data_IF_648817063711
#
_entry.id   IF_648817063711
#
_cell.length_a   1.000
_cell.length_b   1.000
_cell.length_c   1.000
_cell.angle_alpha   90.00
_cell.angle_beta   90.00
_cell.angle_gamma   90.00
#
_symmetry.space_group_name_H-M   'P 1'
#
loop_
_entity.id
_entity.type
_entity.pdbx_description
1 polymer ?
#
# COMPACT_ATOMS: atom_id res chain seq x y z
N UNK A 1 -27.80 47.51 -18.53
CA UNK A 1 -29.14 46.35 -18.52
C UNK A 1 -29.11 46.06 -16.75
N UNK A 2 -30.23 46.64 -15.96
CA UNK A 2 -30.43 45.97 -14.73
C UNK A 2 -31.00 44.65 -15.33
N UNK A 3 -30.12 43.76 -14.00
CA UNK A 3 -30.13 42.64 -13.65
C UNK A 3 -31.67 41.80 -13.43
N UNK A 4 -32.18 41.17 -14.30
CA UNK A 4 -33.21 40.26 -13.76
C UNK A 4 -33.80 40.08 -12.41
N UNK A 5 -34.70 40.37 -11.67
CA UNK A 5 -35.11 39.95 -10.71
C UNK A 5 -34.26 38.35 -10.46
N UNK A 6 -34.82 37.53 -10.64
CA UNK A 6 -34.07 36.01 -11.12
C UNK A 6 -32.27 36.23 -11.11
N UNK A 7 -31.54 36.51 -11.49
CA UNK A 7 -29.88 36.80 -11.41
C UNK A 7 -30.00 37.77 -10.17
N UNK A 8 -30.68 37.92 -9.30
CA UNK A 8 -30.45 39.07 -8.51
C UNK A 8 -30.74 37.82 -7.20
N UNK A 9 -31.67 37.30 -7.53
CA UNK A 9 -31.44 35.88 -6.04
C UNK A 9 -31.10 35.13 -6.63
N UNK A 10 -30.43 34.24 -7.63
CA UNK A 10 -29.19 33.67 -8.11
C UNK A 10 -28.25 33.85 -7.31
N UNK A 11 -28.02 35.15 -7.48
CA UNK A 11 -26.18 35.80 -6.76
C UNK A 11 -26.43 35.76 -5.57
N UNK A 12 -27.46 36.54 -4.58
CA UNK A 12 -27.63 36.21 -2.69
C UNK A 12 -27.58 34.53 -2.85
N UNK A 13 -27.93 33.92 -3.41
CA UNK A 13 -27.86 32.33 -2.95
C UNK A 13 -26.24 31.84 -3.32
N UNK A 14 -25.78 32.30 -4.44
CA UNK A 14 -24.25 32.10 -4.53
C UNK A 14 -23.54 32.43 -3.37
N UNK A 15 -23.64 33.65 -3.16
CA UNK A 15 -23.44 34.43 -1.72
C UNK A 15 -23.65 33.84 -0.37
N UNK A 16 -24.93 32.96 0.06
CA UNK A 16 -24.57 32.40 0.70
C UNK A 16 -23.82 30.98 1.21
N UNK A 17 -24.02 30.69 -0.33
CA UNK A 17 -22.91 29.36 -0.36
C UNK A 17 -21.73 29.72 -0.66
N UNK A 18 -21.11 31.10 -0.89
CA UNK A 18 -19.55 31.69 -0.39
C UNK A 18 -19.39 31.52 0.98
N UNK A 19 -20.19 31.87 1.59
CA UNK A 19 -20.07 32.40 3.35
C UNK A 19 -20.34 30.74 3.87
N UNK A 20 -20.96 29.68 3.67
CA UNK A 20 -21.15 28.36 3.95
C UNK A 20 -19.73 27.66 3.91
N UNK A 21 -19.05 27.57 2.69
CA UNK A 21 -18.09 27.59 2.47
C UNK A 21 -16.62 27.69 3.12
N UNK A 22 -16.50 29.15 3.34
CA UNK A 22 -16.21 29.67 4.30
C UNK A 22 -16.04 29.47 5.83
N UNK A 23 -16.79 28.98 6.21
CA UNK A 23 -17.50 28.65 7.72
C UNK A 23 -16.74 27.18 7.54
N UNK A 24 -17.08 26.61 6.47
CA UNK A 24 -16.21 25.03 6.17
C UNK A 24 -14.60 25.03 6.46
N UNK A 25 -14.60 26.01 5.83
CA UNK A 25 -12.88 26.14 5.62
C UNK A 25 -12.21 26.82 7.44
N UNK A 26 -13.20 27.50 7.88
CA UNK A 26 -12.59 27.56 9.64
C UNK A 26 -12.90 25.90 10.23
N UNK A 27 -14.24 25.48 9.71
CA UNK A 27 -14.20 24.34 10.94
C UNK A 27 -13.04 23.44 10.34
N UNK A 28 -12.52 23.56 9.54
CA UNK A 28 -11.53 22.65 8.92
C UNK A 28 -10.27 22.48 9.35
N UNK A 29 -10.12 24.11 9.73
CA UNK A 29 -8.76 24.86 10.14
C UNK A 29 -8.73 24.36 11.74
N UNK A 30 -9.93 24.53 12.56
CA UNK A 30 -10.17 24.40 13.78
C UNK A 30 -9.44 22.66 13.66
N UNK A 31 -10.41 21.97 13.36
CA UNK A 31 -10.33 20.20 13.77
C UNK A 31 -8.55 19.89 13.47
N UNK A 32 -7.97 20.94 12.20
CA UNK A 32 -6.25 19.91 12.00
C UNK A 32 -5.65 20.40 13.77
N UNK A 33 -5.96 21.74 13.82
CA UNK A 33 -5.28 22.08 15.53
C UNK A 33 -5.60 21.26 16.67
N UNK A 34 -6.75 20.74 16.68
CA UNK A 34 -7.38 19.43 17.83
C UNK A 34 -6.61 18.46 17.48
N UNK A 35 -6.68 18.17 16.34
CA UNK A 35 -5.58 16.82 15.72
C UNK A 35 -4.56 16.79 15.96
N UNK A 36 -3.90 17.74 16.10
CA UNK A 36 -2.28 18.08 16.30
C UNK A 36 -2.14 18.44 17.63
N UNK A 37 -2.92 18.92 18.72
CA UNK A 37 -2.78 18.07 19.69
C UNK A 37 -2.90 16.82 20.75
N UNK A 38 -3.90 16.05 19.72
CA UNK A 38 -4.17 14.74 20.12
C UNK A 38 -2.76 13.68 19.65
N UNK A 39 -2.38 14.29 18.86
CA UNK A 39 -1.30 13.69 18.09
C UNK A 39 -0.03 13.71 19.09
N UNK A 40 0.17 15.23 19.81
CA UNK A 40 0.89 15.27 21.17
C UNK A 40 0.48 14.43 22.52
N UNK A 41 -0.74 14.19 22.95
CA UNK A 41 -1.16 13.55 24.03
C UNK A 41 -1.07 12.15 23.76
N UNK A 42 -1.19 11.69 22.38
CA UNK A 42 -1.08 10.16 22.04
C UNK A 42 0.05 9.83 22.38
N UNK A 43 1.28 10.41 21.77
CA UNK A 43 2.61 10.54 21.79
C UNK A 43 3.29 10.61 23.38
N UNK A 44 2.47 11.40 24.35
CA UNK A 44 2.64 11.03 25.63
C UNK A 44 2.24 9.43 26.31
N UNK A 45 1.39 9.16 25.80
CA UNK A 45 0.30 7.88 26.23
C UNK A 45 1.25 6.72 25.29
N UNK A 46 2.29 6.91 24.58
CA UNK A 46 2.68 6.20 23.29
C UNK A 46 1.50 5.21 22.64
N UNK A 47 0.79 5.67 22.29
CA UNK A 47 -0.97 5.51 21.15
C UNK A 47 -0.55 5.49 19.54
N UNK A 48 -0.88 4.59 19.38
CA UNK A 48 -0.67 4.77 17.47
C UNK A 48 -1.37 5.66 16.91
N UNK A 49 -1.14 6.56 15.95
CA UNK A 49 -1.81 7.67 14.89
C UNK A 49 -2.88 6.63 14.58
N UNK A 50 -3.16 5.85 14.05
CA UNK A 50 -4.02 4.56 13.22
C UNK A 50 -5.11 3.72 14.37
N UNK A 51 -6.02 4.36 14.81
CA UNK A 51 -7.06 3.18 15.45
C UNK A 51 -8.08 2.82 14.64
N UNK A 52 -7.88 1.87 14.18
CA UNK A 52 -8.89 1.69 12.70
C UNK A 52 -10.67 1.72 13.68
N UNK A 53 -10.79 0.99 14.87
CA UNK A 53 -12.23 1.15 15.51
C UNK A 53 -12.73 2.24 16.05
N UNK A 54 -11.66 3.20 16.39
CA UNK A 54 -12.34 4.61 16.34
C UNK A 54 -12.37 5.49 15.94
N UNK A 55 -11.74 5.25 14.12
CA UNK A 55 -12.33 5.33 12.99
C UNK A 55 -14.02 5.09 12.38
N UNK A 56 -13.92 3.48 12.40
CA UNK A 56 -15.15 2.76 11.97
C UNK A 56 -16.19 3.52 12.75
N UNK A 57 -16.01 3.83 14.24
CA UNK A 57 -16.89 3.86 15.34
C UNK A 57 -17.52 5.51 14.77
N UNK A 58 -16.82 6.49 14.42
CA UNK A 58 -16.72 7.78 13.66
C UNK A 58 -17.68 7.89 12.39
N UNK A 59 -16.92 6.93 11.70
CA UNK A 59 -17.90 7.52 10.39
C UNK A 59 -19.32 6.53 10.46
N UNK A 60 -19.19 5.43 11.26
CA UNK A 60 -20.82 4.82 11.64
C UNK A 60 -21.90 5.75 12.00
N UNK A 61 -21.25 6.43 13.43
CA UNK A 61 -21.92 7.65 13.90
C UNK A 61 -22.68 8.72 13.32
N UNK A 62 -21.69 9.27 12.84
CA UNK A 62 -21.87 10.14 11.38
C UNK A 62 -22.90 10.31 10.03
N UNK A 63 -22.67 8.80 9.72
CA UNK A 63 -23.11 8.29 8.81
C UNK A 63 -24.82 8.43 8.91
N UNK A 64 -25.14 7.93 9.97
CA UNK A 64 -26.41 7.81 10.65
C UNK A 64 -27.21 9.30 10.95
N UNK A 65 -25.79 10.19 11.66
CA UNK A 65 -26.29 11.03 11.42
C UNK A 65 -26.95 11.99 10.19
N UNK A 66 -26.07 12.14 8.87
CA UNK A 66 -26.44 12.13 7.83
C UNK A 66 -27.74 11.64 7.34
N UNK A 67 -27.87 10.51 7.70
CA UNK A 67 -29.76 10.08 7.51
C UNK A 67 -30.58 10.66 8.15
N UNK A 68 -30.34 11.08 9.19
CA UNK A 68 -31.33 11.85 10.23
C UNK A 68 -31.75 13.14 9.85
N UNK A 69 -30.62 14.10 9.00
CA UNK A 69 -30.67 15.61 8.64
C UNK A 69 -31.00 15.63 7.06
N UNK A 70 -31.12 14.52 6.30
CA UNK A 70 -31.91 14.50 4.78
C UNK A 70 -30.14 14.55 4.09
N UNK A 71 -28.92 14.53 4.54
CA UNK A 71 -27.85 14.16 4.15
C UNK A 71 -27.43 12.73 3.43
N UNK A 72 -27.15 13.12 2.34
CA UNK A 72 -25.86 11.37 1.96
C UNK A 72 -25.41 11.01 2.56
N UNK A 73 -25.55 9.45 3.37
CA UNK A 73 -24.82 9.27 4.09
C UNK A 73 -22.72 9.08 3.33
N UNK A 74 -22.84 8.58 1.98
CA UNK A 74 -21.88 8.33 1.42
C UNK A 74 -20.97 9.68 1.30
N UNK A 75 -21.71 10.86 0.72
CA UNK A 75 -20.74 11.85 1.05
C UNK A 75 -20.27 12.64 1.95
N UNK A 76 -20.96 12.50 3.29
CA UNK A 76 -20.69 12.85 4.39
C UNK A 76 -19.32 11.88 4.80
N UNK A 77 -19.19 10.57 4.34
CA UNK A 77 -18.51 9.78 4.72
C UNK A 77 -16.91 9.61 4.27
N UNK A 78 -17.13 10.54 2.68
CA UNK A 78 -15.85 10.87 1.62
C UNK A 78 -15.43 11.80 1.93
N UNK A 79 -16.09 12.82 2.75
CA UNK A 79 -15.67 14.00 3.09
C UNK A 79 -14.77 13.79 4.55
N UNK A 80 -15.28 13.06 5.19
CA UNK A 80 -14.90 12.77 6.61
C UNK A 80 -13.53 12.25 6.40
N UNK A 81 -13.75 11.30 5.97
CA UNK A 81 -12.41 9.97 5.41
C UNK A 81 -11.13 11.19 4.90
N UNK A 82 -11.23 11.87 3.99
CA UNK A 82 -10.00 12.51 3.38
C UNK A 82 -9.95 13.66 4.42
N UNK A 83 -10.89 14.02 5.91
CA UNK A 83 -10.36 14.67 6.42
C UNK A 83 -10.13 14.54 7.83
N UNK A 84 -9.57 12.91 8.22
CA UNK A 84 -9.36 11.69 8.97
C UNK A 84 -8.11 11.56 8.42
N UNK A 85 -7.87 11.37 7.09
CA UNK A 85 -6.28 11.14 6.65
C UNK A 85 -5.44 12.60 6.64
N UNK A 86 -5.66 13.76 6.21
CA UNK A 86 -5.31 15.24 6.89
C UNK A 86 -4.73 15.35 8.57
N UNK A 87 -5.38 14.35 9.28
CA UNK A 87 -5.37 14.37 10.27
C UNK A 87 -3.97 13.22 10.72
N UNK A 88 -3.36 12.20 10.32
CA UNK A 88 -2.40 11.53 10.46
C UNK A 88 -1.39 12.06 10.23
N UNK A 89 -1.40 13.19 8.89
CA UNK A 89 -0.26 14.29 8.63
C UNK A 89 0.21 14.62 9.23
N UNK A 90 -0.89 15.79 9.90
CA UNK A 90 -0.61 16.69 10.89
C UNK A 90 -0.05 16.29 12.21
N UNK A 91 -0.53 15.08 12.52
CA UNK A 91 0.05 13.90 14.15
C UNK A 91 1.13 13.73 14.08
N UNK A 92 2.02 12.98 12.42
CA UNK A 92 3.09 12.67 12.47
C UNK A 92 4.45 13.74 12.47
N UNK A 93 4.03 14.81 11.78
CA UNK A 93 4.74 16.20 11.94
C UNK A 93 5.01 16.59 12.89
N UNK A 94 4.11 16.42 14.21
CA UNK A 94 4.85 17.03 15.56
C UNK A 94 5.65 16.60 16.50
N UNK A 95 6.55 15.43 15.77
CA UNK A 95 7.16 14.35 16.72
C UNK A 95 6.28 13.16 16.78
N UNK A 96 6.37 12.10 16.41
CA UNK A 96 5.88 10.83 16.22
C UNK A 96 6.52 10.29 17.51
N UNK A 97 5.72 9.15 18.24
CA UNK A 97 5.44 8.19 19.38
C UNK A 97 7.13 7.42 18.80
N UNK A 98 8.10 7.31 19.86
CA UNK A 98 9.20 6.30 19.74
C UNK A 98 8.91 4.79 20.53
N UNK A 99 9.34 4.08 20.24
CA UNK A 99 9.66 3.05 21.11
C UNK A 99 11.20 2.63 21.21
N UNK A 100 12.01 2.56 20.27
CA UNK A 100 13.38 1.88 19.97
C UNK A 100 14.17 3.31 20.98
N UNK A 101 15.28 3.52 20.79
CA UNK A 101 16.75 4.03 21.39
C UNK A 101 16.98 4.76 20.30
N UNK A 102 16.43 6.15 20.70
CA UNK A 102 17.33 7.62 19.98
C UNK A 102 18.63 7.55 19.23
N UNK A 103 19.54 7.61 20.76
CA UNK A 103 20.59 7.35 20.72
C UNK A 103 21.55 6.65 19.78
N UNK A 104 21.23 5.04 19.22
CA UNK A 104 21.69 4.05 18.74
C UNK A 104 21.46 4.36 16.95
N UNK A 105 22.48 4.25 16.17
CA UNK A 105 22.38 4.10 15.14
C UNK A 105 21.46 3.12 14.33
N UNK A 106 20.40 3.95 13.47
CA UNK A 106 19.95 3.13 11.81
C UNK A 106 20.71 3.38 10.88
N UNK A 107 21.33 2.36 10.35
CA UNK A 107 22.03 1.68 9.05
C UNK A 107 21.01 1.75 8.08
N UNK A 108 20.62 2.37 7.02
CA UNK A 108 20.00 1.98 5.83
C UNK A 108 20.46 2.10 4.73
N UNK A 109 20.70 0.89 3.95
CA UNK A 109 21.77 0.21 2.64
C UNK A 109 20.56 0.74 1.66
N UNK A 110 21.21 1.01 0.65
CA UNK A 110 20.18 1.65 -0.45
C UNK A 110 19.61 2.58 -0.03
N UNK A 111 19.23 3.16 0.86
CA UNK A 111 19.11 4.83 0.88
C UNK A 111 18.98 6.04 -0.08
N UNK A 112 19.57 6.14 -1.34
CA UNK A 112 19.03 6.73 -2.56
C UNK A 112 18.05 6.34 -2.80
N UNK A 113 17.80 4.87 -2.75
CA UNK A 113 16.56 3.98 -3.40
C UNK A 113 14.85 4.75 -3.06
N UNK A 114 14.09 4.82 -4.01
CA UNK A 114 13.12 5.50 -3.55
C UNK A 114 11.81 4.98 -2.13
N UNK A 115 12.68 3.74 -1.77
CA UNK A 115 12.08 2.74 -0.29
C UNK A 115 13.25 3.37 0.60
N UNK A 116 14.24 3.58 0.42
CA UNK A 116 15.17 3.70 1.08
C UNK A 116 14.87 4.90 1.53
N UNK A 117 14.66 6.00 0.78
CA UNK A 117 14.85 7.81 1.06
C UNK A 117 13.37 7.59 1.67
N UNK A 118 12.31 7.25 1.47
CA UNK A 118 10.89 7.29 2.52
C UNK A 118 11.24 6.62 3.79
N UNK A 119 11.93 5.31 3.88
CA UNK A 119 12.52 4.94 5.61
C UNK A 119 13.36 5.79 6.55
N UNK A 120 14.27 6.21 5.11
CA UNK A 120 14.97 7.53 5.71
C UNK A 120 14.68 8.67 6.79
N UNK A 121 13.58 9.08 5.76
CA UNK A 121 12.92 10.11 6.14
C UNK A 121 12.10 9.96 7.77
N UNK A 122 11.11 8.85 7.40
CA UNK A 122 10.11 8.52 8.45
C UNK A 122 11.46 8.20 9.87
N UNK A 123 12.13 7.57 9.41
CA UNK A 123 13.08 7.24 11.12
C UNK A 123 13.56 8.55 11.68
N UNK A 124 14.02 9.32 10.60
CA UNK A 124 14.93 11.31 10.89
C UNK A 124 13.42 11.74 11.56
N UNK A 125 12.14 11.61 11.28
CA UNK A 125 11.15 12.46 11.56
C UNK A 125 10.76 11.63 12.95
N UNK A 126 11.19 10.93 13.34
CA UNK A 126 10.88 10.21 14.69
C UNK A 126 12.24 10.65 15.43
N UNK A 127 13.15 11.57 15.05
CA UNK A 127 14.27 11.82 15.89
C UNK A 127 15.05 10.83 15.80
N UNK A 128 15.31 9.67 15.72
CA UNK A 128 16.48 8.37 15.64
C UNK A 128 17.52 8.87 14.62
N UNK A 129 18.61 8.50 14.81
CA UNK A 129 20.41 8.90 14.25
C UNK A 129 19.59 7.79 13.18
N UNK A 130 19.97 8.86 12.21
CA UNK A 130 20.31 7.34 10.78
C UNK A 130 21.33 7.88 10.08
N UNK A 131 22.30 6.71 9.33
CA UNK A 131 23.08 6.78 8.35
C UNK A 131 22.76 6.28 6.97
N UNK A 132 22.66 6.66 5.84
CA UNK A 132 22.26 6.19 4.87
C UNK A 132 23.88 5.39 3.58
N UNK A 133 23.35 4.39 3.39
CA UNK A 133 24.73 3.49 2.69
C UNK A 133 24.31 3.41 1.14
N UNK A 134 25.35 3.23 0.09
CA UNK A 134 25.08 2.84 -0.93
C UNK A 134 26.29 1.78 -1.41
N UNK A 135 25.29 1.31 -1.86
CA UNK A 135 26.59 -0.25 -2.92
C UNK A 135 27.70 0.56 -3.27
N UNK A 136 28.80 0.62 -3.39
CA UNK A 136 30.31 1.08 -3.36
C UNK A 136 30.58 2.40 -2.58
N UNK A 137 29.23 3.09 -2.25
CA UNK A 137 29.97 4.62 -1.11
C UNK A 137 31.37 3.94 -0.60
N UNK A 138 31.96 5.24 0.60
CA UNK A 138 32.23 5.23 1.36
C UNK A 138 31.92 3.95 2.47
N UNK A 139 32.68 2.98 3.33
CA UNK A 139 32.39 2.12 3.89
C UNK A 139 32.05 2.32 5.05
N UNK A 140 30.98 2.20 6.32
CA UNK A 140 30.54 2.24 7.50
C UNK A 140 31.73 1.95 8.19
N UNK A 141 32.10 2.97 9.11
CA UNK A 141 33.68 2.65 9.86
C UNK A 141 32.88 1.67 10.99
N UNK A 142 34.08 0.93 11.68
CA UNK A 142 33.63 -0.37 12.86
C UNK A 142 33.19 0.48 14.27
N UNK A 143 33.42 1.90 14.78
CA UNK A 143 33.03 2.33 15.53
C UNK A 143 31.93 2.36 15.19
N UNK A 144 31.50 3.39 14.41
CA UNK A 144 29.57 3.71 13.51
C UNK A 144 28.94 2.35 13.79
N UNK A 145 29.52 1.14 13.31
CA UNK A 145 28.84 0.06 13.31
C UNK A 145 28.42 -0.94 14.43
N UNK A 146 29.59 -0.74 15.43
CA UNK A 146 29.05 -1.27 16.74
C UNK A 146 27.89 -0.85 17.79
N UNK A 147 27.73 0.66 17.14
CA UNK A 147 26.17 1.44 17.55
C UNK A 147 25.27 1.62 16.86
N UNK A 148 25.14 0.52 16.28
CA UNK A 148 24.22 0.29 14.85
C UNK A 148 23.26 -0.70 15.88
N UNK A 149 21.69 0.10 15.87
CA UNK A 149 20.60 -1.00 15.94
C UNK A 149 19.86 -1.63 15.32
N UNK A 150 19.75 -1.19 14.46
CA UNK A 150 19.22 -1.12 13.47
C UNK A 150 20.04 -1.23 11.83
N UNK A 151 19.74 -2.26 10.97
CA UNK A 151 20.57 -2.34 9.47
C UNK A 151 19.68 -2.96 8.91
N UNK A 152 18.70 -1.45 8.14
CA UNK A 152 17.48 -1.63 7.00
C UNK A 152 18.22 -1.98 5.48
N UNK A 153 17.96 -3.08 4.64
CA UNK A 153 18.47 -3.17 3.34
C UNK A 153 17.72 -3.18 2.82
N UNK A 154 17.81 -1.95 1.86
CA UNK A 154 16.90 -1.18 1.03
C UNK A 154 16.96 -1.47 -0.61
N UNK A 155 18.47 -2.86 -1.04
CA UNK A 155 18.70 -3.21 -1.96
C UNK A 155 18.09 -3.80 -2.88
N UNK A 156 18.42 -4.27 -4.21
CA UNK A 156 18.15 -5.70 -4.83
C UNK A 156 17.81 -6.84 -3.97
N UNK A 157 17.06 -7.89 -4.22
CA UNK A 157 17.37 -8.82 -2.91
C UNK A 157 18.36 -9.52 -3.56
N UNK A 158 18.75 -10.13 -4.75
CA UNK A 158 20.11 -10.80 -5.36
C UNK A 158 21.31 -9.76 -4.39
N UNK A 159 20.91 -8.87 -3.67
CA UNK A 159 22.06 -7.81 -3.69
C UNK A 159 22.54 -7.81 -2.02
N UNK A 160 21.56 -8.60 -1.50
CA UNK A 160 22.22 -8.64 0.08
C UNK A 160 23.15 -9.58 0.51
N UNK A 161 23.26 -10.55 0.22
CA UNK A 161 24.40 -11.46 0.44
C UNK A 161 25.56 -10.57 0.90
N UNK A 162 25.70 -9.61 -1.12
CA UNK A 162 27.04 -9.19 -1.32
C UNK A 162 27.36 -7.53 -0.14
N UNK A 163 25.97 -7.09 -0.22
CA UNK A 163 25.79 -5.96 1.10
C UNK A 163 26.33 -6.31 2.32
N UNK A 164 26.05 -7.41 2.59
CA UNK A 164 26.36 -8.05 4.55
C UNK A 164 27.65 -8.03 4.40
N UNK A 165 28.14 -8.54 3.40
CA UNK A 165 29.44 -9.00 3.40
C UNK A 165 30.38 -7.92 3.42
N UNK A 166 30.18 -6.52 2.87
CA UNK A 166 31.03 -5.22 3.02
C UNK A 166 30.53 -4.97 3.95
N UNK A 167 30.04 -4.98 5.40
CA UNK A 167 29.39 -3.97 6.17
C UNK A 167 30.79 -4.92 7.32
N UNK A 168 31.14 -3.95 8.42
CA UNK A 168 32.25 -4.30 9.50
C UNK A 168 30.90 -5.20 10.45
N UNK A 169 31.76 -5.79 11.28
CA UNK A 169 31.18 -6.38 12.32
C UNK A 169 30.05 -5.59 12.87
N UNK A 170 29.09 -6.24 13.17
CA UNK A 170 27.99 -5.38 13.90
C UNK A 170 27.87 -5.80 15.44
N UNK A 171 27.42 -4.63 16.05
CA UNK A 171 26.75 -5.19 17.32
C UNK A 171 26.15 -6.65 17.36
N UNK A 172 26.30 -7.05 18.67
CA UNK A 172 25.25 -8.67 18.88
C UNK A 172 24.01 -8.36 18.75
N UNK A 173 23.42 -7.43 19.55
CA UNK A 173 22.29 -7.15 19.33
C UNK A 173 21.61 -6.31 18.15
N UNK A 174 22.36 -5.73 16.95
CA UNK A 174 21.78 -4.77 16.05
C UNK A 174 21.43 -5.75 15.51
N UNK A 175 19.74 -5.60 14.52
CA UNK A 175 18.56 -6.17 14.22
C UNK A 175 19.14 -6.16 12.40
N UNK A 176 19.22 -7.13 12.14
CA UNK A 176 19.61 -6.90 10.29
C UNK A 176 18.35 -6.88 9.82
N UNK A 177 17.30 -6.47 8.65
CA UNK A 177 16.40 -6.57 8.44
C UNK A 177 16.04 -6.21 6.75
N UNK A 178 15.43 -6.86 5.76
CA UNK A 178 15.19 -6.55 4.35
C UNK A 178 13.96 -5.99 4.15
N UNK A 179 13.49 -5.16 2.95
CA UNK A 179 12.65 -5.02 2.62
C UNK A 179 11.70 -5.71 1.23
N UNK A 180 12.25 -6.97 0.78
CA UNK A 180 12.00 -7.06 -1.04
C UNK A 180 10.92 -7.69 -0.55
N UNK A 181 10.53 -7.59 -2.28
CA UNK A 181 9.29 -8.46 -2.58
C UNK A 181 9.43 -10.01 -2.63
N UNK A 182 10.28 -10.80 -2.27
CA UNK A 182 10.61 -12.12 -2.06
C UNK A 182 11.30 -12.09 -0.26
N UNK A 183 10.60 -13.43 0.15
CA UNK A 183 10.85 -13.30 2.09
C UNK A 183 12.04 -14.37 1.99
N UNK A 184 11.78 -15.67 1.52
CA UNK A 184 12.40 -17.69 1.59
C UNK A 184 14.01 -16.75 1.31
N UNK A 185 14.68 -16.64 0.63
CA UNK A 185 16.07 -16.38 -0.08
C UNK A 185 16.39 -15.17 0.72
N UNK A 186 15.98 -14.23 0.94
CA UNK A 186 16.51 -12.81 1.27
C UNK A 186 16.63 -13.41 3.35
N UNK A 187 15.90 -13.93 3.43
CA UNK A 187 15.95 -14.39 4.88
C UNK A 187 16.77 -15.41 5.38
N UNK A 188 17.00 -15.91 4.66
CA UNK A 188 18.00 -17.26 4.48
C UNK A 188 19.63 -16.27 4.14
N UNK A 189 19.72 -15.29 3.45
CA UNK A 189 21.19 -14.77 2.98
C UNK A 189 21.56 -14.29 4.71
N UNK A 190 20.40 -13.34 5.15
CA UNK A 190 20.88 -12.68 6.39
C UNK A 190 21.09 -13.59 7.69
N UNK A 191 20.43 -14.69 7.76
CA UNK A 191 20.35 -15.70 8.88
C UNK A 191 21.63 -15.93 8.60
N UNK A 192 22.56 -16.01 7.31
CA UNK A 192 23.92 -16.67 7.29
C UNK A 192 24.73 -15.82 7.23
N UNK A 193 24.76 -14.59 6.89
CA UNK A 193 25.59 -13.35 7.16
C UNK A 193 25.60 -12.84 8.67
N UNK A 194 24.33 -13.09 9.58
CA UNK A 194 24.40 -12.45 10.48
C UNK A 194 23.97 -13.59 11.78
N UNK A 195 25.06 -13.41 12.71
CA UNK A 195 24.47 -14.23 14.36
C UNK A 195 23.52 -13.37 15.06
N UNK A 196 23.22 -12.37 15.39
CA UNK A 196 22.04 -11.67 15.81
C UNK A 196 20.72 -11.73 15.71
N UNK A 197 19.96 -10.88 15.53
CA UNK A 197 18.38 -11.01 15.33
C UNK A 197 18.37 -10.27 13.51
N UNK A 198 17.28 -11.03 13.42
CA UNK A 198 17.12 -10.98 11.70
C UNK A 198 15.72 -11.04 11.71
N UNK A 199 15.10 -10.16 10.41
CA UNK A 199 13.78 -9.66 10.43
C UNK A 199 13.53 -9.55 8.62
N UNK A 200 12.71 -10.24 8.33
CA UNK A 200 12.37 -10.32 6.98
C UNK A 200 10.98 -9.20 7.18
N UNK A 201 11.12 -8.11 6.39
CA UNK A 201 9.53 -7.46 6.07
C UNK A 201 9.13 -6.99 4.83
N UNK A 202 8.25 -6.94 4.04
CA UNK A 202 7.59 -6.83 3.07
C UNK A 202 6.60 -5.72 2.84
N UNK A 203 6.90 -4.57 2.32
CA UNK A 203 6.07 -3.27 2.89
C UNK A 203 5.15 -3.71 1.42
N UNK A 204 3.93 -3.42 2.10
CA UNK A 204 2.52 -3.52 0.51
C UNK A 204 2.50 -2.01 0.18
N UNK A 205 2.92 -1.20 -0.19
CA UNK A 205 2.94 0.30 -0.65
C UNK A 205 4.30 0.68 -1.53
N UNK A 206 4.16 1.50 -2.01
CA UNK A 206 4.87 2.16 -2.73
C UNK A 206 5.54 3.03 -2.32
N UNK A 207 6.69 4.14 -2.40
CA UNK A 207 7.61 4.86 -2.34
C UNK A 207 6.55 6.27 -2.36
N UNK A 208 5.53 6.46 -2.60
CA UNK A 208 4.78 8.20 -2.86
C UNK A 208 3.95 7.67 -1.42
N UNK A 209 3.38 6.88 -0.85
CA UNK A 209 2.81 7.22 0.35
C UNK A 209 3.32 8.19 1.36
N UNK A 210 2.60 9.25 2.30
CA UNK A 210 3.21 9.83 3.25
C UNK A 210 2.80 9.33 4.32
N UNK A 211 2.03 8.86 4.96
CA UNK A 211 2.22 8.22 6.00
C UNK A 211 1.62 6.32 5.90
N UNK A 212 1.97 5.77 7.08
CA UNK A 212 1.59 4.16 7.46
C UNK A 212 0.37 4.07 7.79
N UNK A 213 -0.77 5.11 7.75
CA UNK A 213 -2.24 4.51 8.18
C UNK A 213 -3.06 3.22 7.16
N UNK A 214 -3.51 2.56 7.56
CA UNK A 214 -3.94 1.88 6.61
C UNK A 214 -2.74 1.06 5.85
N UNK A 215 -1.81 1.31 5.94
CA UNK A 215 -0.99 0.42 5.32
C UNK A 215 -0.05 -0.94 5.50
N UNK A 216 0.05 -1.82 4.67
CA UNK A 216 0.33 -3.29 5.33
C UNK A 216 1.91 -3.61 5.38
N UNK A 217 2.20 -3.92 6.37
CA UNK A 217 3.58 -4.00 6.48
C UNK A 217 3.75 -5.92 6.80
N UNK A 218 3.97 -6.76 5.55
CA UNK A 218 3.88 -8.42 6.11
C UNK A 218 5.75 -8.44 6.82
N UNK A 219 5.04 -9.33 7.70
CA UNK A 219 6.46 -9.40 8.93
C UNK A 219 6.73 -10.88 8.60
N UNK A 220 7.95 -11.20 8.80
CA UNK A 220 8.37 -12.66 8.75
C UNK A 220 9.51 -13.28 9.38
N UNK A 221 9.29 -13.37 10.61
CA UNK A 221 10.72 -13.88 11.63
C UNK A 221 11.70 -14.76 11.25
N UNK A 222 12.72 -14.23 11.55
CA UNK A 222 13.90 -14.96 11.03
C UNK A 222 14.47 -15.34 12.70
N UNK A 223 15.49 -14.54 13.47
CA UNK A 223 15.65 -15.11 14.47
C UNK A 223 15.49 -13.94 15.69
N UNK A 224 15.55 -14.40 16.67
CA UNK A 224 15.61 -13.39 18.02
C UNK A 224 14.46 -12.59 17.98
N UNK A 225 12.86 -12.69 17.75
CA UNK A 225 11.94 -11.42 17.80
C UNK A 225 11.85 -10.88 18.91
N UNK A 226 12.39 -11.24 19.79
CA UNK A 226 12.50 -10.30 21.12
C UNK A 226 12.69 -9.36 20.81
N UNK A 227 14.03 -9.00 20.19
CA UNK A 227 15.16 -8.38 20.15
C UNK A 227 14.99 -6.76 19.07
N UNK A 228 13.91 -7.30 18.36
CA UNK A 228 13.30 -5.99 17.04
C UNK A 228 11.38 -5.79 17.33
N UNK A 229 11.05 -6.30 18.73
CA UNK A 229 9.45 -5.45 18.69
C UNK A 229 9.57 -4.38 19.24
N UNK A 230 10.49 -3.36 19.57
CA UNK A 230 10.38 -1.96 19.30
C UNK A 230 10.44 -1.72 17.80
N UNK A 231 11.18 -2.62 17.05
CA UNK A 231 10.67 -1.64 15.13
C UNK A 231 9.19 -1.87 14.91
N UNK A 232 9.07 -3.62 15.39
CA UNK A 232 7.58 -3.78 14.95
C UNK A 232 6.35 -2.85 15.72
N UNK A 233 6.59 -2.28 17.16
CA UNK A 233 5.66 -1.08 17.48
C UNK A 233 6.10 0.24 16.92
N UNK A 234 7.26 0.51 16.55
CA UNK A 234 7.46 1.79 15.86
C UNK A 234 6.27 1.79 14.48
N UNK A 235 6.37 0.32 13.31
CA UNK A 235 5.52 0.84 12.66
C UNK A 235 4.24 0.86 13.21
N UNK A 236 3.92 -0.25 13.68
CA UNK A 236 2.44 0.46 14.65
C UNK A 236 2.21 1.87 14.80
N UNK A 237 3.22 2.55 15.23
CA UNK A 237 3.07 4.16 16.38
C UNK A 237 2.52 4.83 14.96
N UNK A 238 3.35 4.38 13.90
CA UNK A 238 3.64 5.26 12.08
C UNK A 238 1.82 4.92 11.95
N UNK A 239 1.28 3.98 12.20
CA UNK A 239 -0.19 3.25 11.84
C UNK A 239 -0.10 2.36 10.88
N UNK A 240 0.77 1.96 10.69
CA UNK A 240 1.08 0.05 9.97
C UNK A 240 0.52 -0.73 10.79
N UNK A 241 -0.36 -1.56 9.40
CA UNK A 241 -0.85 -2.80 9.84
C UNK A 241 -0.01 -4.19 10.05
N UNK A 242 1.02 -4.45 10.71
CA UNK A 242 1.98 -5.44 10.70
C UNK A 242 1.12 -6.83 11.02
N UNK A 243 1.66 -7.81 9.77
CA UNK A 243 0.76 -8.87 9.30
C UNK A 243 2.24 -10.03 9.85
N UNK A 244 1.85 -10.78 10.70
CA UNK A 244 2.94 -11.71 10.57
C UNK A 244 2.72 -13.08 9.64
N UNK A 245 3.40 -13.81 9.39
CA UNK A 245 3.60 -15.13 8.52
C UNK A 245 4.41 -15.59 8.05
N UNK A 246 4.90 -16.84 7.99
CA UNK A 246 6.17 -18.01 7.50
C UNK A 246 6.70 -17.17 6.41
N UNK A 247 7.87 -17.34 6.06
CA UNK A 247 8.62 -16.64 4.27
C UNK A 247 8.22 -17.24 3.63
N UNK A 248 7.63 -18.65 3.88
CA UNK A 248 7.22 -19.63 2.49
C UNK A 248 5.87 -19.44 2.49
N UNK A 249 5.29 -19.18 3.00
CA UNK A 249 3.68 -18.61 2.94
C UNK A 249 3.70 -17.55 2.49
N UNK A 250 4.33 -16.41 2.76
CA UNK A 250 4.47 -15.67 2.21
C UNK A 250 4.86 -15.12 0.72
N UNK A 251 6.15 -16.11 0.31
CA UNK A 251 6.21 -16.25 -1.00
C UNK A 251 4.99 -16.91 -1.90
N UNK A 252 4.31 -18.15 -1.41
CA UNK A 252 3.29 -18.78 -1.87
C UNK A 252 2.53 -17.66 -2.26
N UNK A 253 1.40 -17.01 -1.19
CA UNK A 253 0.59 -15.84 -1.46
C UNK A 253 1.46 -14.61 -2.49
N UNK A 254 2.30 -14.20 -2.41
CA UNK A 254 3.25 -12.74 -3.65
C UNK A 254 2.94 -13.73 -5.13
N UNK A 255 3.11 -15.30 -4.94
CA UNK A 255 3.09 -15.53 -6.49
C UNK A 255 1.68 -15.20 -7.13
N UNK A 256 0.61 -15.09 -6.50
CA UNK A 256 -0.77 -14.67 -6.60
C UNK A 256 -0.91 -13.23 -6.82
N UNK A 257 -0.60 -12.27 -5.51
CA UNK A 257 -0.85 -11.03 -5.65
C UNK A 257 -0.13 -10.23 -6.34
N UNK A 258 1.37 -10.43 -6.64
CA UNK A 258 2.50 -9.63 -7.40
C UNK A 258 2.74 -10.44 -8.90
N UNK A 259 3.10 -11.38 -8.81
CA UNK A 259 3.66 -12.75 -9.77
C UNK A 259 2.60 -12.74 -11.26
N UNK A 260 1.82 -13.71 -10.92
CA UNK A 260 0.90 -13.76 -11.96
C UNK A 260 0.34 -12.57 -12.40
N UNK A 261 -0.24 -11.66 -11.24
CA UNK A 261 -0.98 -10.38 -11.50
C UNK A 261 0.05 -9.27 -12.95
N UNK A 262 1.33 -9.70 -12.25
CA UNK A 262 1.93 -8.93 -13.41
C UNK A 262 2.84 -9.14 -14.47
N UNK A 263 3.04 -10.52 -14.32
CA UNK A 263 3.12 -11.11 -15.39
C UNK A 263 1.77 -10.80 -16.97
N UNK A 264 0.47 -10.73 -15.95
CA UNK A 264 -0.50 -10.82 -17.25
C UNK A 264 -0.67 -9.51 -17.39
N UNK A 265 -0.36 -8.46 -16.68
CA UNK A 265 -0.25 -7.23 -17.24
C UNK A 265 0.94 -6.66 -18.13
N UNK A 266 1.81 -7.33 -17.91
CA UNK A 266 3.37 -7.15 -18.93
C UNK A 266 2.75 -7.97 -20.66
N UNK A 267 1.52 -8.85 -20.51
CA UNK A 267 1.58 -10.17 -21.47
C UNK A 267 0.34 -8.56 -22.34
N UNK A 268 -0.32 -8.54 -21.50
CA UNK A 268 -1.86 -7.63 -22.34
C UNK A 268 -0.86 -6.34 -22.58
N UNK A 269 -0.07 -5.96 -22.24
CA UNK A 269 0.77 -4.19 -22.03
C UNK A 269 1.00 -4.68 -23.90
N UNK A 270 2.28 -5.31 -23.46
CA UNK A 270 2.79 -5.98 -25.00
C UNK A 270 2.02 -6.05 -26.75
N UNK A 271 0.85 -6.63 -25.99
CA UNK A 271 0.10 -6.75 -26.95
C UNK A 271 -0.28 -5.53 -27.47
N UNK A 272 -1.10 -4.64 -26.34
CA UNK A 272 -1.08 -3.35 -27.04
C UNK A 272 -0.30 -2.87 -28.15
N UNK A 273 1.09 -2.99 -27.55
CA UNK A 273 2.17 -2.11 -28.34
C UNK A 273 2.23 -2.87 -29.46
N UNK A 274 2.34 -3.82 -29.53
CA UNK A 274 2.43 -4.62 -31.07
C UNK A 274 1.27 -4.72 -32.07
N UNK A 275 -0.05 -4.34 -31.30
CA UNK A 275 -1.17 -3.63 -32.10
C UNK A 275 -1.55 -2.71 -32.65
N UNK A 276 -0.58 -1.50 -31.68
CA UNK A 276 -0.55 0.15 -32.28
C UNK A 276 -1.38 0.67 -31.45
N UNK A 277 -2.02 0.11 -30.48
CA UNK A 277 -3.29 0.72 -30.04
C UNK A 277 -3.33 1.93 -29.29
N UNK A 278 -4.11 2.75 -29.88
CA UNK A 278 -3.88 4.39 -29.34
C UNK A 278 -4.52 4.59 -27.53
N UNK A 279 -3.71 4.54 -26.71
CA UNK A 279 -4.22 4.35 -25.17
C UNK A 279 -5.03 5.30 -24.79
N UNK A 280 -4.20 6.62 -25.78
CA UNK A 280 -5.34 8.06 -24.85
C UNK A 280 -6.86 7.96 -25.44
N UNK A 281 -6.91 7.36 -26.62
CA UNK A 281 -8.50 6.99 -27.51
C UNK A 281 -8.93 6.26 -26.42
N UNK A 282 -8.04 4.70 -26.05
CA UNK A 282 -9.02 3.59 -25.08
C UNK A 282 -9.01 4.45 -23.52
N UNK A 283 -8.34 5.39 -22.95
CA UNK A 283 -8.37 6.11 -21.83
C UNK A 283 -9.86 7.21 -21.86
N UNK A 284 -10.06 7.38 -23.08
CA UNK A 284 -11.27 8.14 -23.71
C UNK A 284 -12.60 7.70 -23.69
N UNK A 285 -12.40 6.51 -24.16
CA UNK A 285 -13.47 5.74 -24.43
C UNK A 285 -13.88 4.53 -23.03
N UNK A 286 -13.41 4.80 -22.46
CA UNK A 286 -13.23 3.68 -21.14
C UNK A 286 -13.86 4.46 -19.99
N UNK A 287 -14.57 3.22 -19.60
CA UNK A 287 -15.65 3.60 -18.47
C UNK A 287 -14.45 3.79 -17.12
N UNK A 288 -14.92 4.41 -15.43
CA UNK A 288 -13.87 4.41 -14.64
C UNK A 288 -13.74 3.34 -14.29
N UNK A 289 -13.88 2.16 -14.34
CA UNK A 289 -13.09 1.05 -14.55
C UNK A 289 -12.44 0.43 -15.02
N UNK A 290 -12.41 0.56 -16.12
CA UNK A 290 -11.70 0.14 -17.07
C UNK A 290 -10.41 1.11 -17.02
N UNK A 291 -10.45 2.29 -16.85
CA UNK A 291 -9.37 3.20 -16.55
C UNK A 291 -8.76 2.97 -15.25
N UNK A 292 -9.19 2.52 -14.18
CA UNK A 292 -8.43 1.80 -13.33
C UNK A 292 -7.15 0.69 -14.16
N UNK A 293 -7.62 -0.24 -14.84
CA UNK A 293 -6.74 -1.14 -14.88
C UNK A 293 -5.31 -0.18 -16.03
N UNK A 294 -5.78 0.96 -16.95
CA UNK A 294 -4.67 1.63 -17.49
C UNK A 294 -4.19 2.13 -16.47
N UNK A 295 -4.67 3.09 -15.32
CA UNK A 295 -4.18 3.31 -13.93
C UNK A 295 -2.80 2.10 -13.36
N UNK A 296 -3.45 1.24 -13.20
CA UNK A 296 -2.30 -0.33 -13.03
C UNK A 296 -1.56 -0.65 -13.69
N UNK A 297 -1.49 -0.46 -15.20
CA UNK A 297 -0.43 -0.50 -16.38
C UNK A 297 0.65 0.65 -16.28
N UNK A 298 -0.07 2.11 -15.87
CA UNK A 298 1.00 3.19 -15.81
C UNK A 298 1.67 2.84 -14.73
N UNK A 299 1.19 2.60 -13.36
CA UNK A 299 1.35 2.69 -12.28
C UNK A 299 3.29 1.01 -11.98
N UNK A 300 2.51 -0.03 -12.81
CA UNK A 300 3.73 -1.20 -13.35
C UNK A 300 5.09 -0.27 -14.30
N UNK A 301 4.65 0.68 -15.19
CA UNK A 301 5.85 0.99 -15.95
C UNK A 301 6.38 2.55 -15.40
N UNK A 302 5.94 3.00 -14.43
CA UNK A 302 7.24 4.62 -13.55
C UNK A 302 7.85 3.54 -12.20
N UNK A 303 7.75 2.22 -12.44
CA UNK A 303 8.85 1.25 -11.70
C UNK A 303 9.90 0.67 -12.56
N UNK A 304 10.90 0.59 -12.10
CA UNK A 304 12.44 -0.09 -12.18
C UNK A 304 12.25 -1.33 -13.06
N UNK A 305 12.19 -1.87 -13.76
CA UNK A 305 11.90 -3.32 -14.32
C UNK A 305 12.43 -4.42 -13.68
N UNK A 306 14.19 -3.88 -13.42
CA UNK A 306 14.86 -4.70 -12.47
C UNK A 306 13.82 -5.53 -11.03
N UNK A 307 12.83 -4.49 -10.85
CA UNK A 307 11.84 -5.43 -9.52
C UNK A 307 11.52 -6.11 -9.87
N UNK A 308 10.44 -5.94 -11.20
CA UNK A 308 9.77 -6.95 -11.77
C UNK A 308 10.65 -8.25 -12.37
N UNK A 309 12.13 -7.94 -12.91
CA UNK A 309 12.60 -9.13 -13.15
C UNK A 309 12.92 -10.22 -11.83
N UNK A 310 13.00 -9.42 -10.80
CA UNK A 310 13.36 -10.02 -9.27
C UNK A 310 12.29 -10.68 -8.60
N UNK A 311 10.94 -10.04 -8.81
CA UNK A 311 9.91 -10.99 -8.37
C UNK A 311 9.31 -11.85 -9.36
N UNK A 312 9.43 -11.82 -10.15
CA UNK A 312 9.22 -13.05 -11.64
C UNK A 312 10.05 -14.24 -11.90
N UNK A 313 11.40 -13.90 -11.29
CA UNK A 313 12.41 -15.12 -11.53
C UNK A 313 12.51 -15.16 -10.15
N UNK A 314 11.94 -14.87 -9.10
CA UNK A 314 12.68 -15.39 -7.44
C UNK A 314 12.32 -16.89 -7.22
N UNK A 315 11.40 -17.24 -7.95
CA UNK A 315 11.25 -18.81 -7.62
C UNK A 315 10.55 -19.60 -9.37
N UNK A 316 11.77 -20.26 -9.88
CA UNK A 316 11.79 -21.20 -10.73
C UNK A 316 10.65 -21.94 -10.67
N UNK A 317 10.24 -22.82 -9.56
CA UNK A 317 9.23 -23.92 -9.08
C UNK A 317 7.53 -22.99 -9.38
N UNK A 318 7.26 -21.91 -9.93
CA UNK A 318 6.03 -21.16 -10.08
C UNK A 318 5.64 -21.45 -11.64
N UNK A 319 7.18 -21.80 -12.19
CA UNK A 319 6.71 -21.95 -13.95
C UNK A 319 5.64 -22.63 -14.19
N UNK A 320 4.98 -23.90 -13.55
CA UNK A 320 4.24 -24.63 -13.97
C UNK A 320 2.81 -23.68 -13.31
N UNK A 321 2.55 -23.08 -12.55
CA UNK A 321 1.67 -22.71 -12.27
C UNK A 321 0.99 -21.28 -13.30
N UNK A 322 2.22 -20.99 -14.42
CA UNK A 322 2.05 -19.69 -15.40
C UNK A 322 1.41 -20.41 -16.47
N UNK A 323 2.44 -21.63 -16.41
CA UNK A 323 1.78 -22.66 -17.76
C UNK A 323 0.21 -22.89 -17.31
N UNK A 324 -0.45 -23.45 -16.76
CA UNK A 324 -1.73 -23.80 -15.94
C UNK A 324 -2.34 -22.84 -16.53
N UNK A 325 -1.97 -21.43 -16.22
CA UNK A 325 -3.20 -19.81 -16.38
C UNK A 325 -3.45 -20.03 -18.25
N UNK A 326 -2.00 -19.99 -18.87
CA UNK A 326 -1.85 -19.95 -20.01
C UNK A 326 -2.81 -21.22 -20.56
N UNK A 327 -2.70 -22.38 -20.04
CA UNK A 327 -3.77 -23.60 -20.87
C UNK A 327 -5.18 -22.97 -20.26
N UNK A 328 -5.61 -21.97 -19.17
CA UNK A 328 -7.27 -21.75 -19.10
C UNK A 328 -7.22 -20.87 -19.74
N UNK A 329 -6.34 -20.11 -20.30
CA UNK A 329 -6.65 -18.88 -21.29
C UNK A 329 -6.96 -19.47 -22.83
N UNK A 330 -6.15 -20.52 -23.20
CA UNK A 330 -6.51 -21.14 -24.73
C UNK A 330 -7.67 -21.53 -24.15
N UNK A 331 -8.27 -22.63 -23.20
CA UNK A 331 -9.49 -22.94 -22.84
C UNK A 331 -10.76 -22.10 -23.17
N UNK A 332 -10.37 -21.08 -22.47
CA UNK A 332 -11.18 -19.82 -22.67
C UNK A 332 -11.87 -19.16 -24.16
N UNK A 333 -10.47 -18.76 -24.59
CA UNK A 333 -10.11 -18.61 -26.19
C UNK A 333 -10.59 -19.86 -27.29
N UNK A 334 -10.61 -21.01 -26.77
CA UNK A 334 -11.52 -22.54 -28.11
C UNK A 334 -12.90 -22.08 -27.59
N UNK A 335 -13.41 -21.72 -26.46
CA UNK A 335 -15.31 -21.43 -26.51
C UNK A 335 -15.30 -20.13 -27.41
N UNK A 336 -14.81 -19.02 -27.91
CA UNK A 336 -14.83 -18.13 -28.27
C UNK A 336 -15.06 -18.56 -29.69
N UNK A 337 -13.74 -19.25 -30.34
CA UNK A 337 -13.46 -19.62 -31.46
C UNK A 337 -14.75 -20.52 -32.15
N UNK A 338 -14.83 -21.39 -31.53
CA UNK A 338 -15.55 -22.81 -31.35
C UNK A 338 -17.60 -21.91 -31.10
N UNK A 339 -17.84 -20.69 -31.18
CA UNK A 339 -18.74 -19.73 -30.78
C UNK A 339 -19.91 -20.73 -30.20
N UNK A 340 -19.34 -21.65 -28.80
CA UNK A 340 -20.22 -22.40 -28.10
C UNK A 340 -20.56 -21.25 -27.29
N UNK A 341 -21.53 -20.45 -26.69
CA UNK A 341 -22.55 -20.09 -26.09
C UNK A 341 -22.56 -20.74 -24.81
N UNK A 342 -22.83 -22.35 -25.05
CA UNK A 342 -23.68 -23.11 -23.84
C UNK A 342 -22.60 -23.28 -23.16
N UNK A 343 -21.36 -23.94 -23.21
CA UNK A 343 -20.63 -24.08 -22.59
C UNK A 343 -19.88 -23.21 -22.25
N UNK A 344 -19.76 -21.75 -22.68
CA UNK A 344 -19.46 -20.50 -22.28
C UNK A 344 -19.90 -19.81 -20.89
N UNK A 345 -21.10 -20.23 -21.11
CA UNK A 345 -22.14 -19.63 -19.99
C UNK A 345 -22.30 -20.84 -18.81
N UNK A 346 -22.19 -21.89 -18.83
CA UNK A 346 -21.68 -23.00 -18.23
C UNK A 346 -20.60 -22.53 -17.31
N UNK A 347 -19.39 -22.53 -18.32
CA UNK A 347 -18.24 -22.64 -16.90
C UNK A 347 -18.29 -21.11 -16.09
N UNK A 348 -18.81 -19.75 -16.86
CA UNK A 348 -18.94 -18.81 -16.20
C UNK A 348 -19.50 -18.97 -14.91
N UNK A 349 -20.72 -19.73 -14.77
CA UNK A 349 -21.85 -19.52 -13.65
C UNK A 349 -20.94 -20.85 -12.98
N UNK A 350 -20.14 -21.71 -13.56
CA UNK A 350 -19.63 -22.70 -12.63
C UNK A 350 -18.57 -21.74 -11.50
N UNK A 351 -18.05 -20.95 -12.18
CA UNK A 351 -16.61 -19.91 -12.00
C UNK A 351 -17.71 -19.21 -10.91
N UNK A 352 -18.13 -18.32 -10.98
CA UNK A 352 -19.07 -17.52 -10.41
C UNK A 352 -19.52 -18.37 -9.00
N UNK A 353 -20.14 -19.10 -8.39
CA UNK A 353 -20.53 -19.99 -7.68
C UNK A 353 -19.26 -20.78 -6.82
N UNK A 354 -18.16 -20.87 -7.28
CA UNK A 354 -17.02 -20.84 -6.40
C UNK A 354 -16.50 -19.63 -6.34
N UNK A 355 -17.02 -18.64 -6.47
CA UNK A 355 -16.01 -17.65 -6.37
C UNK A 355 -17.05 -16.15 -5.05
N UNK A 356 -17.89 -16.25 -5.43
CA UNK A 356 -19.20 -15.14 -5.04
C UNK A 356 -18.71 -14.85 -3.72
N UNK A 357 -19.05 -16.21 -2.68
CA UNK A 357 -18.71 -16.13 -1.31
C UNK A 357 -17.62 -14.99 -0.54
N UNK A 358 -16.03 -15.44 -1.70
CA UNK A 358 -15.02 -15.11 -1.36
C UNK A 358 -14.78 -13.27 -1.74
N UNK A 359 -15.41 -13.38 -3.18
CA UNK A 359 -15.53 -11.77 -3.85
C UNK A 359 -16.34 -11.35 -3.13
N UNK A 360 -17.90 -12.02 -2.53
CA UNK A 360 -18.14 -10.79 -1.67
C UNK A 360 -17.93 -10.26 -0.52
N UNK A 361 -17.10 -10.95 0.02
CA UNK A 361 -16.24 -10.39 1.35
C UNK A 361 -15.05 -9.35 0.89
N UNK A 362 -14.54 -9.93 -0.21
CA UNK A 362 -13.78 -8.48 -1.15
C UNK A 362 -14.58 -7.29 -0.69
N UNK A 363 -15.46 -7.21 -1.83
CA UNK A 363 -16.26 -5.86 -1.80
C UNK A 363 -16.65 -5.39 -0.53
N UNK A 364 -16.84 -6.49 0.41
CA UNK A 364 -17.42 -5.54 1.60
C UNK A 364 -16.47 -4.94 2.20
N UNK A 365 -15.51 -5.52 2.35
CA UNK A 365 -14.01 -5.03 3.17
C UNK A 365 -13.78 -3.51 2.11
N UNK A 366 -14.12 -3.12 1.02
CA UNK A 366 -13.66 -1.97 0.65
C UNK A 366 -15.07 -1.19 -0.06
N UNK A 367 -15.76 -0.76 0.98
CA UNK A 367 -17.14 -0.08 0.98
C UNK A 367 -17.18 0.76 -0.23
N UNK A 368 -16.32 1.70 0.17
CA UNK A 368 -16.68 3.16 -0.49
C UNK A 368 -16.26 2.51 -2.05
N UNK A 369 -14.86 2.17 -2.73
CA UNK A 369 -14.92 1.59 -3.68
C UNK A 369 -15.35 0.88 -4.68
N UNK A 370 -16.24 -0.37 -3.74
CA UNK A 370 -17.21 -1.27 -4.06
C UNK A 370 -18.63 -0.67 -4.92
N UNK A 371 -18.64 0.24 -3.63
CA UNK A 371 -20.43 1.25 -4.18
C UNK A 371 -20.33 1.70 -5.49
N UNK A 372 -18.91 2.04 -6.25
CA UNK A 372 -18.50 2.77 -7.14
C UNK A 372 -18.03 1.65 -8.53
N UNK A 373 -17.70 0.84 -8.21
CA UNK A 373 -17.41 0.00 -9.09
C UNK A 373 -17.94 -1.48 -9.30
N UNK A 374 -18.88 -1.80 -8.65
CA UNK A 374 -19.26 -3.27 -8.88
C UNK A 374 -20.83 -3.05 -8.58
N UNK A 375 -21.17 -3.72 -9.22
CA UNK A 375 -22.06 -3.45 -10.22
C UNK A 375 -23.18 -4.37 -9.41
N UNK A 376 -24.59 -4.45 -9.46
CA UNK A 376 -25.80 -5.07 -8.72
C UNK A 376 -26.04 -5.87 -10.13
N UNK A 377 -25.52 -6.92 -10.56
CA UNK A 377 -26.51 -7.76 -11.39
C UNK A 377 -27.62 -7.87 -11.34
N UNK A 378 -28.97 -7.54 -11.65
CA UNK A 378 -30.09 -8.09 -12.04
C UNK A 378 -30.34 -8.76 -13.41
N UNK A 379 -31.31 -9.82 -13.34
CA UNK A 379 -31.54 -10.56 -14.93
C UNK A 379 -31.72 -9.89 -15.63
N UNK A 380 -32.75 -8.47 -14.96
CA UNK A 380 -33.34 -7.39 -16.29
C UNK A 380 -32.48 -7.05 -16.89
N UNK A 381 -31.11 -6.88 -16.77
CA UNK A 381 -30.12 -5.74 -17.22
C UNK A 381 -29.35 -6.57 -18.10
N UNK A 382 -30.02 -7.84 -18.88
CA UNK A 382 -29.41 -8.61 -20.14
C UNK A 382 -30.63 -7.99 -21.18
N UNK A 383 -31.44 -7.19 -21.22
CA UNK A 383 -32.65 -7.03 -22.21
C UNK A 383 -32.54 -5.57 -22.62
N UNK A 384 -30.52 -5.05 -22.50
CA UNK A 384 -30.37 -4.02 -23.21
C UNK A 384 -30.09 -4.45 -24.75
#
# INVERSE_FOLDING_TARGET
MAQSPQAKKLQQFRQKIDQLDQQLVELLAQRVEVAAEIGLLKQQLGQPVYVPEREQQLLEQRRAEAERRGLNPNLLEDVLRRVIEESYLTQLQRQPAISGDRQRLIVIVGAAGRLGRRFQQWFQQSGYRVHGLELGSEALTEELAQTAQLVLVCTPMADIAAVLAQLPPLAADCVVADIGSSKSEPLKQMLTAHSGPVLGMHPMFGPNIEHLARQRLIVCHGRQPQHYQWLLQQFQLWGAECIEMPAAEHDQAMAWVQGMRHLTQLSYASHLVEQQVDIEQLAELSSPLQQLQLLTLARLFQQHGKLYQEILFAQQQRLPMFRTFIDHFENWLKLVEDADAESFIAQFEKLKAHLATELDRVVRTQPGLSQRLVVDYDEASLNR
#
